data_IF_735469769181
#
_entry.id   IF_735469769181
#
_cell.length_a   1.000
_cell.length_b   1.000
_cell.length_c   1.000
_cell.angle_alpha   90.00
_cell.angle_beta   90.00
_cell.angle_gamma   90.00
#
_symmetry.space_group_name_H-M   'P 1'
#
loop_
_entity.id
_entity.type
_entity.pdbx_description
1 polymer ?
#
# COMPACT_ATOMS: atom_id res chain seq x y z
N UNK A 1 -63.22 24.07 -17.91
CA UNK A 1 -62.35 24.69 -18.42
C UNK A 1 -61.33 24.51 -16.93
N UNK A 2 -60.11 24.31 -17.44
CA UNK A 2 -59.02 24.43 -16.14
C UNK A 2 -58.01 25.49 -16.21
N UNK A 3 -58.36 26.21 -14.98
CA UNK A 3 -57.95 27.67 -14.95
C UNK A 3 -56.83 27.73 -15.46
N UNK A 4 -56.53 29.02 -16.50
CA UNK A 4 -55.11 29.31 -17.02
C UNK A 4 -54.31 29.60 -15.69
N UNK A 5 -54.22 29.70 -14.31
CA UNK A 5 -53.51 29.55 -13.20
C UNK A 5 -53.24 28.29 -12.67
N UNK A 6 -53.68 26.90 -12.93
CA UNK A 6 -53.05 25.57 -12.76
C UNK A 6 -52.24 25.02 -13.54
N UNK A 7 -52.13 25.98 -15.27
CA UNK A 7 -51.08 25.79 -16.23
C UNK A 7 -49.91 26.44 -15.80
N UNK A 8 -50.08 27.84 -15.18
CA UNK A 8 -48.84 28.19 -14.92
C UNK A 8 -47.74 27.84 -13.59
N UNK A 9 -49.06 27.43 -12.77
CA UNK A 9 -48.25 26.38 -11.61
C UNK A 9 -47.80 25.05 -11.91
N UNK A 10 -48.40 24.57 -12.91
CA UNK A 10 -47.51 23.06 -13.10
C UNK A 10 -45.85 23.59 -14.04
N UNK A 11 -46.27 24.62 -14.70
CA UNK A 11 -44.63 24.80 -15.75
C UNK A 11 -43.69 25.40 -14.21
N UNK A 12 -44.35 26.18 -13.74
CA UNK A 12 -42.89 26.53 -12.51
C UNK A 12 -42.19 25.42 -12.14
N UNK A 13 -43.56 24.62 -11.35
CA UNK A 13 -43.29 23.49 -10.40
C UNK A 13 -42.49 22.02 -11.37
N UNK A 14 -42.68 22.21 -12.78
CA UNK A 14 -41.76 21.22 -14.02
C UNK A 14 -40.16 22.04 -14.04
N UNK A 15 -40.38 23.28 -14.23
CA UNK A 15 -38.77 24.02 -14.37
C UNK A 15 -37.87 24.13 -13.22
N UNK A 16 -38.66 24.10 -11.44
CA UNK A 16 -37.77 23.79 -10.66
C UNK A 16 -37.10 22.50 -10.53
N UNK A 17 -37.73 21.05 -11.08
CA UNK A 17 -37.72 19.90 -10.72
C UNK A 17 -36.50 19.61 -11.66
N UNK A 18 -36.53 20.02 -12.76
CA UNK A 18 -35.39 19.78 -13.80
C UNK A 18 -34.43 20.53 -13.12
N UNK A 19 -34.27 21.98 -12.94
CA UNK A 19 -33.20 22.33 -12.18
C UNK A 19 -32.40 22.24 -10.84
N UNK A 20 -33.21 21.30 -10.09
CA UNK A 20 -32.66 20.44 -9.25
C UNK A 20 -31.62 19.13 -9.42
N UNK A 21 -32.72 18.59 -11.01
CA UNK A 21 -32.08 17.69 -11.20
C UNK A 21 -30.54 17.25 -12.24
N UNK A 22 -30.70 18.75 -12.37
CA UNK A 22 -29.33 19.41 -13.18
C UNK A 22 -28.27 19.49 -12.24
N UNK A 23 -28.55 19.85 -10.98
CA UNK A 23 -27.16 19.80 -9.99
C UNK A 23 -26.33 18.66 -9.15
N UNK A 24 -27.56 17.19 -8.86
CA UNK A 24 -27.10 15.92 -8.75
C UNK A 24 -26.25 15.10 -9.25
N UNK A 25 -25.48 15.44 -10.84
CA UNK A 25 -24.20 14.77 -11.43
C UNK A 25 -23.46 15.48 -11.82
N UNK A 26 -22.86 16.46 -10.59
CA UNK A 26 -21.54 16.85 -10.14
C UNK A 26 -21.27 15.62 -9.04
N UNK A 27 -21.49 14.40 -10.07
CA UNK A 27 -20.40 12.97 -9.01
C UNK A 27 -18.91 13.42 -9.60
N UNK A 28 -18.30 14.26 -9.04
CA UNK A 28 -16.66 13.92 -9.41
C UNK A 28 -16.89 12.60 -8.99
N UNK A 29 -16.30 12.39 -10.23
CA UNK A 29 -15.75 11.30 -10.42
C UNK A 29 -14.26 10.83 -9.12
N UNK A 30 -14.69 10.59 -8.13
CA UNK A 30 -13.33 10.26 -6.88
C UNK A 30 -12.67 9.60 -8.47
N UNK A 31 -11.50 10.01 -8.47
CA UNK A 31 -10.66 9.04 -9.39
C UNK A 31 -10.32 8.37 -8.70
N UNK A 32 -10.18 6.58 -8.49
CA UNK A 32 -9.78 5.63 -7.90
C UNK A 32 -8.17 6.13 -7.80
N UNK A 33 -8.20 6.38 -6.51
CA UNK A 33 -6.62 6.87 -6.64
C UNK A 33 -5.85 5.53 -6.73
N UNK A 34 -6.26 4.38 -6.45
CA UNK A 34 -5.36 3.29 -6.89
C UNK A 34 -4.77 3.17 -8.31
N UNK A 35 -4.95 4.15 -8.92
CA UNK A 35 -4.99 3.81 -10.52
C UNK A 35 -3.85 4.87 -10.80
N UNK A 36 -3.02 5.42 -9.73
CA UNK A 36 -2.27 6.89 -10.13
C UNK A 36 -1.11 6.29 -10.65
N UNK A 37 -0.52 6.62 -11.93
CA UNK A 37 0.39 5.87 -12.99
C UNK A 37 1.86 6.75 -12.19
N UNK A 38 2.84 6.50 -12.63
CA UNK A 38 3.93 6.95 -12.19
C UNK A 38 4.41 8.52 -12.43
N UNK A 39 4.02 8.81 -13.75
CA UNK A 39 4.27 9.95 -13.72
C UNK A 39 3.11 10.84 -13.17
N UNK A 40 2.15 10.78 -12.53
CA UNK A 40 1.35 11.60 -11.61
C UNK A 40 1.74 11.54 -10.17
N UNK A 41 2.35 11.18 -9.82
CA UNK A 41 2.87 11.20 -8.56
C UNK A 41 3.80 12.32 -8.58
N UNK A 42 3.55 12.95 -7.61
CA UNK A 42 4.60 14.13 -6.94
C UNK A 42 5.68 13.84 -6.46
N UNK A 43 7.26 15.08 -6.91
CA UNK A 43 8.38 14.83 -6.76
C UNK A 43 8.69 13.96 -4.84
N UNK A 44 8.01 14.56 -4.25
CA UNK A 44 8.20 13.51 -3.16
C UNK A 44 7.82 12.27 -2.75
N UNK A 45 6.89 12.03 -3.34
CA UNK A 45 6.22 10.55 -3.41
C UNK A 45 7.64 9.89 -4.44
N UNK A 46 7.75 10.54 -6.15
CA UNK A 46 8.98 9.58 -6.62
C UNK A 46 10.40 9.55 -6.12
N UNK A 47 10.57 10.57 -5.29
CA UNK A 47 11.49 10.63 -4.55
C UNK A 47 11.67 8.99 -3.37
N UNK A 48 11.05 8.96 -2.43
CA UNK A 48 10.62 7.85 -1.55
C UNK A 48 9.98 6.67 -2.13
N UNK A 49 9.53 6.58 -3.47
CA UNK A 49 8.70 5.38 -4.08
C UNK A 49 10.14 4.91 -5.06
N UNK A 50 11.01 5.69 -5.57
CA UNK A 50 12.41 5.31 -6.61
C UNK A 50 12.47 4.21 -6.34
N UNK A 51 13.09 3.38 -5.79
CA UNK A 51 13.28 1.96 -5.63
C UNK A 51 11.93 0.99 -6.68
N UNK A 52 10.74 1.49 -6.63
CA UNK A 52 9.68 1.13 -7.32
C UNK A 52 9.89 1.52 -8.79
N UNK A 53 10.46 2.44 -9.42
CA UNK A 53 10.19 3.13 -10.55
C UNK A 53 9.83 2.23 -11.69
N UNK A 54 10.44 1.20 -12.03
CA UNK A 54 10.63 0.70 -13.03
C UNK A 54 9.50 -0.37 -13.27
N UNK A 55 8.84 -0.81 -11.88
CA UNK A 55 7.48 -1.29 -12.03
C UNK A 55 6.14 -0.94 -11.45
N UNK A 56 6.06 0.42 -11.11
CA UNK A 56 5.29 1.05 -10.18
C UNK A 56 3.80 0.74 -11.12
N UNK A 57 4.07 1.10 -12.34
CA UNK A 57 3.09 1.03 -12.85
C UNK A 57 2.37 -0.91 -14.09
N UNK A 58 3.31 -1.44 -13.20
CA UNK A 58 2.77 -2.81 -13.50
C UNK A 58 2.29 -3.48 -12.06
N UNK A 59 2.48 -2.63 -10.81
CA UNK A 59 1.53 -3.17 -9.80
C UNK A 59 -0.05 -2.59 -10.17
N UNK A 60 -0.43 -3.58 -8.59
CA UNK A 60 -1.98 -3.60 -8.69
C UNK A 60 -2.31 -2.56 -8.08
N UNK A 61 -3.49 -2.30 -8.57
CA UNK A 61 -4.50 -0.93 -7.60
C UNK A 61 -3.79 -1.06 -6.12
N UNK A 62 -4.19 -2.18 -5.55
CA UNK A 62 -4.17 -1.97 -3.93
C UNK A 62 -2.59 -1.81 -3.16
N UNK A 63 -1.44 -2.83 -4.25
CA UNK A 63 -0.35 -2.38 -4.31
C UNK A 63 0.32 -0.90 -4.06
N UNK A 64 -0.19 -0.57 -4.87
CA UNK A 64 -0.26 1.33 -5.31
C UNK A 64 -0.63 2.23 -4.30
N UNK A 65 -1.62 2.18 -3.95
CA UNK A 65 -2.51 2.14 -2.84
C UNK A 65 -1.58 2.24 -1.21
N UNK A 66 -1.23 0.70 -1.28
CA UNK A 66 -0.48 0.58 0.19
C UNK A 66 1.10 1.40 0.46
N UNK A 67 1.81 1.57 -1.42
CA UNK A 67 3.35 2.40 -1.32
C UNK A 67 2.65 3.79 -1.22
N UNK A 68 1.59 4.64 -1.75
CA UNK A 68 1.03 6.13 -1.26
C UNK A 68 0.74 5.79 0.13
N UNK A 69 0.28 5.26 0.61
CA UNK A 69 0.18 5.26 2.36
C UNK A 69 1.44 5.55 2.99
N UNK A 70 2.46 4.19 2.51
CA UNK A 70 3.87 4.57 3.26
C UNK A 70 4.85 6.18 3.06
N UNK A 71 4.31 6.05 1.65
CA UNK A 71 5.01 7.88 0.97
C UNK A 71 4.38 9.00 1.69
N UNK A 72 3.28 8.83 1.97
CA UNK A 72 2.55 9.85 2.95
C UNK A 72 3.04 9.96 4.21
N UNK A 73 2.88 9.10 5.20
CA UNK A 73 3.42 8.89 6.39
C UNK A 73 4.76 8.70 6.71
N UNK A 74 5.69 8.69 5.69
CA UNK A 74 7.22 8.86 5.37
C UNK A 74 7.76 9.58 6.21
N UNK A 75 7.49 11.15 5.73
CA UNK A 75 8.21 12.60 6.34
C UNK A 75 8.15 12.72 7.95
N UNK A 76 6.55 12.02 8.08
CA UNK A 76 6.16 11.57 9.75
C UNK A 76 7.32 10.61 10.63
N UNK A 77 7.84 10.20 9.82
CA UNK A 77 8.56 8.68 10.58
C UNK A 77 10.34 9.49 11.38
N UNK A 78 10.69 8.32 12.01
CA UNK A 78 12.29 8.70 12.52
C UNK A 78 13.07 8.11 11.75
N UNK A 79 14.25 9.13 11.40
CA UNK A 79 15.33 8.56 10.63
C UNK A 79 15.29 7.11 10.58
N UNK A 80 15.43 6.59 11.28
CA UNK A 80 16.33 4.99 11.54
C UNK A 80 14.46 4.49 11.01
N UNK A 81 13.40 4.82 10.89
CA UNK A 81 12.40 3.92 10.48
C UNK A 81 12.30 4.42 8.69
N UNK A 82 12.85 5.81 8.31
CA UNK A 82 12.76 6.20 6.88
C UNK A 82 14.21 5.10 6.21
N UNK A 83 15.41 5.10 6.76
CA UNK A 83 16.09 3.62 6.36
C UNK A 83 15.55 2.72 6.48
N UNK A 84 14.76 2.15 7.49
CA UNK A 84 14.10 0.79 7.15
C UNK A 84 13.25 0.89 6.39
N UNK A 85 12.21 1.97 6.23
CA UNK A 85 11.65 1.89 4.88
C UNK A 85 11.82 1.71 3.14
N UNK A 86 13.49 2.03 2.89
CA UNK A 86 14.00 2.22 1.95
C UNK A 86 14.91 0.86 1.78
N UNK A 87 15.35 0.34 2.36
CA UNK A 87 16.17 -1.05 3.13
C UNK A 87 14.64 -1.86 1.92
N UNK A 88 13.75 -1.84 2.97
CA UNK A 88 12.40 -2.61 2.75
C UNK A 88 11.50 -2.54 1.07
N UNK A 89 11.52 -1.30 0.02
CA UNK A 89 11.49 -1.23 -0.64
C UNK A 89 12.60 -1.66 -2.05
N UNK A 90 13.67 -1.61 -1.51
CA UNK A 90 15.11 -1.71 -2.21
C UNK A 90 15.02 -3.56 -2.69
N UNK A 91 14.49 -4.03 -1.40
CA UNK A 91 14.53 -5.68 -1.40
C UNK A 91 13.43 -5.74 -1.41
N UNK A 92 12.74 -5.52 -1.53
CA UNK A 92 11.16 -5.94 -2.46
C UNK A 92 11.33 -5.38 -4.14
N UNK A 93 11.89 -4.68 -4.45
CA UNK A 93 11.93 -4.34 -6.11
C UNK A 93 13.07 -5.15 -6.58
N UNK A 94 14.10 -5.68 -5.68
CA UNK A 94 14.65 -6.60 -6.08
C UNK A 94 14.70 -8.76 -6.23
N UNK A 95 12.97 -8.58 -5.85
CA UNK A 95 12.66 -9.73 -5.44
C UNK A 95 12.04 -10.36 -6.61
N UNK A 96 12.28 -11.44 -7.35
CA UNK A 96 11.28 -12.19 -8.22
C UNK A 96 10.09 -12.28 -7.38
N UNK A 97 8.74 -12.48 -8.82
CA UNK A 97 7.64 -12.77 -8.15
C UNK A 97 7.42 -13.93 -7.10
N UNK A 98 8.30 -15.49 -7.44
CA UNK A 98 7.77 -16.15 -6.66
C UNK A 98 8.44 -15.64 -5.03
N UNK A 99 9.61 -14.86 -4.82
CA UNK A 99 9.80 -14.32 -3.66
C UNK A 99 9.29 -13.43 -2.99
N UNK A 100 8.70 -12.75 -3.47
CA UNK A 100 7.40 -11.94 -3.24
C UNK A 100 6.16 -12.63 -2.43
N UNK A 101 5.95 -13.81 -3.88
CA UNK A 101 4.64 -14.86 -3.03
C UNK A 101 5.01 -15.13 -1.81
N UNK A 102 6.54 -15.69 -1.50
CA UNK A 102 6.62 -16.36 -0.29
C UNK A 102 7.04 -15.68 0.63
N UNK A 103 7.62 -14.55 0.68
CA UNK A 103 6.99 -13.22 1.60
C UNK A 103 5.90 -12.94 2.46
N UNK A 104 4.83 -12.87 1.11
CA UNK A 104 3.59 -13.08 1.60
C UNK A 104 2.85 -13.67 2.69
N UNK A 105 2.82 -15.43 2.03
CA UNK A 105 2.58 -16.48 2.78
C UNK A 105 3.31 -16.69 3.59
N UNK A 106 4.87 -16.46 4.29
CA UNK A 106 5.44 -16.28 5.95
C UNK A 106 4.88 -14.97 6.48
N UNK A 107 4.67 -14.05 5.59
CA UNK A 107 4.20 -12.93 6.91
C UNK A 107 2.51 -13.52 6.85
N UNK A 108 1.57 -13.78 6.87
CA UNK A 108 0.12 -14.63 6.26
C UNK A 108 0.60 -15.25 7.58
N UNK A 109 1.13 -16.07 7.27
CA UNK A 109 1.57 -17.71 8.40
C UNK A 109 1.30 -17.02 10.21
N UNK A 110 3.25 -15.73 9.88
CA UNK A 110 3.43 -15.19 11.08
C UNK A 110 1.70 -14.36 11.57
N UNK A 111 1.20 -13.74 10.81
CA UNK A 111 -0.03 -13.12 11.26
C UNK A 111 -1.14 -14.16 12.23
N UNK A 112 -0.88 -14.85 11.86
CA UNK A 112 -1.83 -16.30 12.05
C UNK A 112 -1.43 -16.93 13.47
N UNK A 113 -0.39 -16.98 13.76
CA UNK A 113 0.46 -17.62 15.02
C UNK A 113 -0.31 -16.49 16.25
N UNK A 114 -0.65 -17.54 17.32
CA UNK A 114 -1.02 -17.27 18.97
C UNK A 114 -0.04 -16.16 19.27
N UNK A 115 -0.28 -15.03 20.00
CA UNK A 115 0.22 -14.12 20.59
C UNK A 115 1.70 -14.02 21.46
N UNK A 116 1.88 -15.50 22.19
CA UNK A 116 2.97 -16.32 22.61
C UNK A 116 3.97 -16.56 21.38
N UNK A 117 3.56 -17.41 20.94
CA UNK A 117 4.51 -17.96 19.43
C UNK A 117 5.01 -16.51 18.89
N UNK A 118 4.42 -15.61 18.45
CA UNK A 118 4.88 -14.46 18.00
C UNK A 118 6.34 -14.00 18.85
N UNK A 119 5.46 -13.77 20.34
CA UNK A 119 6.71 -13.30 21.28
C UNK A 119 7.92 -14.04 21.17
N UNK A 120 7.51 -15.01 21.23
CA UNK A 120 8.44 -16.54 21.00
C UNK A 120 9.66 -16.03 19.92
N UNK A 121 9.24 -16.11 18.63
CA UNK A 121 9.87 -15.93 17.28
C UNK A 121 10.35 -14.83 17.65
N UNK A 122 9.99 -13.68 17.87
CA UNK A 122 10.42 -12.08 17.76
C UNK A 122 11.76 -12.15 18.97
N UNK A 123 11.38 -13.17 19.90
CA UNK A 123 12.67 -13.22 20.65
C UNK A 123 13.93 -13.53 20.09
N UNK A 124 13.87 -14.67 19.56
CA UNK A 124 14.26 -16.14 18.75
C UNK A 124 15.20 -14.65 18.08
N UNK A 125 14.35 -14.16 16.93
CA UNK A 125 14.80 -13.09 16.02
C UNK A 125 15.70 -11.98 15.98
N UNK A 126 15.90 -11.54 17.44
CA UNK A 126 16.54 -10.61 18.05
C UNK A 126 17.54 -11.33 18.88
N UNK A 127 18.01 -12.62 19.20
CA UNK A 127 18.74 -13.20 19.49
C UNK A 127 20.17 -13.92 18.78
N UNK A 128 19.16 -14.28 17.43
CA UNK A 128 19.54 -14.26 15.91
C UNK A 128 20.86 -13.22 15.54
N UNK A 129 19.91 -11.62 15.81
CA UNK A 129 20.57 -10.69 15.04
C UNK A 129 22.04 -10.24 15.54
N UNK A 130 21.92 -11.14 17.22
CA UNK A 130 23.32 -10.49 18.07
C UNK A 130 24.41 -10.98 18.02
N UNK A 131 24.30 -12.46 16.75
CA UNK A 131 25.55 -13.45 16.91
C UNK A 131 26.24 -12.41 15.43
N UNK A 132 27.29 -13.01 15.29
CA UNK A 132 28.60 -12.92 14.79
C UNK A 132 27.90 -13.13 13.65
N UNK A 133 28.61 -12.23 12.46
CA UNK A 133 28.23 -12.61 11.07
C UNK A 133 28.28 -14.25 10.40
N UNK A 134 29.73 -14.57 11.14
CA UNK A 134 30.29 -15.76 10.72
C UNK A 134 28.94 -17.14 11.05
N UNK A 135 28.51 -16.86 12.62
CA UNK A 135 27.44 -17.43 12.91
C UNK A 135 26.39 -17.61 12.29
N UNK A 136 25.89 -16.37 11.96
CA UNK A 136 24.56 -16.09 11.26
C UNK A 136 24.67 -16.38 10.25
N UNK A 137 25.57 -16.71 9.04
CA UNK A 137 26.25 -17.66 7.62
C UNK A 137 26.06 -19.06 8.25
N UNK A 138 26.63 -19.50 8.96
CA UNK A 138 26.81 -21.13 9.40
C UNK A 138 25.69 -21.45 9.67
N UNK A 139 24.50 -20.65 10.22
CA UNK A 139 23.02 -21.16 10.42
C UNK A 139 22.08 -20.97 9.44
N UNK A 140 22.35 -20.30 8.11
CA UNK A 140 21.63 -19.81 7.08
C UNK A 140 22.14 -21.38 6.48
N UNK A 141 23.44 -21.28 6.10
CA UNK A 141 23.94 -22.98 5.62
C UNK A 141 22.97 -24.04 5.64
N UNK A 142 23.50 -24.23 7.38
CA UNK A 142 22.54 -25.21 7.66
C UNK A 142 21.29 -25.64 7.77
N UNK A 143 20.50 -24.49 7.20
CA UNK A 143 18.55 -24.36 7.20
C UNK A 143 18.61 -23.10 5.90
N UNK A 144 18.83 -23.58 4.79
CA UNK A 144 18.62 -22.69 3.90
C UNK A 144 17.02 -22.26 3.58
N UNK A 145 16.27 -23.49 3.94
CA UNK A 145 14.56 -22.73 3.94
C UNK A 145 14.29 -22.62 5.23
N UNK A 146 14.76 -21.81 5.74
CA UNK A 146 14.37 -21.39 7.26
C UNK A 146 15.24 -20.07 7.40
N UNK A 147 16.18 -19.85 6.81
CA UNK A 147 16.25 -18.27 7.07
C UNK A 147 16.90 -17.93 5.77
N UNK A 148 15.96 -17.79 4.88
CA UNK A 148 16.18 -16.48 3.74
C UNK A 148 16.26 -15.50 3.81
N UNK A 149 18.03 -14.64 3.49
CA UNK A 149 17.71 -13.19 3.85
C UNK A 149 16.79 -12.42 3.24
N UNK A 150 15.85 -12.57 2.38
CA UNK A 150 14.49 -12.02 1.73
C UNK A 150 13.88 -12.31 3.14
N UNK A 151 13.45 -12.87 3.55
CA UNK A 151 12.53 -12.88 4.67
C UNK A 151 13.11 -11.95 6.44
N UNK A 152 14.51 -11.77 6.09
CA UNK A 152 14.99 -11.11 7.41
C UNK A 152 15.32 -9.45 7.65
N UNK A 153 14.53 -8.81 6.71
CA UNK A 153 15.35 -7.57 6.53
C UNK A 153 14.39 -6.43 6.58
#
# INVERSE_FOLDING_TARGET
>A
MVSFQARLKLVVVFSAVLLVAGLMFNHVALADDTNVTWAQLNDGQRQILNPLASEWDTLRPWQREKMLDIAHDYPKMSPSKQDLVQKRLTNWSRMTPYERENARKSHQQFQSLPADKKSELRQKWLEYQKLPESERARLRADSPDTYKDADLN
#
